data_IF_707321233535
#
_entry.id   IF_707321233535
#
_cell.length_a   1.000
_cell.length_b   1.000
_cell.length_c   1.000
_cell.angle_alpha   90.00
_cell.angle_beta   90.00
_cell.angle_gamma   90.00
#
_symmetry.space_group_name_H-M   'P 1'
#
loop_
_entity.id
_entity.type
_entity.pdbx_description
1 polymer ?
#
# COMPACT_ATOMS: atom_id res chain seq x y z
N UNK A 1 51.21 20.68 -84.38
CA UNK A 1 50.28 19.39 -84.00
C UNK A 1 49.29 19.16 -82.78
N UNK A 2 48.42 19.30 -82.47
CA UNK A 2 47.28 19.52 -81.45
C UNK A 2 46.73 18.56 -81.58
N UNK A 3 46.12 17.87 -80.72
CA UNK A 3 45.00 16.63 -80.19
C UNK A 3 44.12 17.44 -79.23
N UNK A 4 42.94 17.99 -80.23
CA UNK A 4 41.33 18.07 -79.33
C UNK A 4 40.87 17.27 -78.36
N UNK A 5 40.88 17.11 -77.23
CA UNK A 5 40.54 16.61 -75.92
C UNK A 5 38.57 17.08 -75.86
N UNK A 6 37.61 16.14 -76.25
CA UNK A 6 36.31 16.34 -76.33
C UNK A 6 35.98 15.88 -74.71
N UNK A 7 35.52 16.89 -73.78
CA UNK A 7 35.21 16.49 -72.58
C UNK A 7 33.73 16.06 -72.67
N UNK A 8 33.46 15.07 -71.53
CA UNK A 8 32.00 14.30 -72.30
C UNK A 8 30.88 15.06 -70.47
N UNK A 9 29.93 15.60 -70.53
CA UNK A 9 28.89 15.76 -69.56
C UNK A 9 28.64 14.54 -68.52
N UNK A 10 29.03 14.97 -67.50
CA UNK A 10 29.19 14.14 -66.21
C UNK A 10 27.02 14.84 -65.98
N UNK A 11 26.16 13.68 -66.34
CA UNK A 11 24.96 13.16 -65.45
C UNK A 11 24.68 13.77 -64.44
N UNK A 12 24.26 14.46 -63.74
CA UNK A 12 23.71 14.32 -62.19
C UNK A 12 22.83 14.15 -61.70
N UNK A 13 23.03 12.72 -61.11
CA UNK A 13 21.82 11.78 -60.72
C UNK A 13 21.45 12.85 -59.41
N UNK A 14 20.24 13.19 -59.36
CA UNK A 14 19.43 13.42 -58.26
C UNK A 14 19.10 12.61 -57.58
N UNK A 15 19.78 12.10 -56.02
CA UNK A 15 19.01 11.45 -55.24
C UNK A 15 18.18 12.05 -54.25
N UNK A 16 17.14 11.63 -54.58
CA UNK A 16 16.02 11.68 -53.93
C UNK A 16 15.92 10.89 -52.67
N UNK A 17 16.28 11.53 -51.61
CA UNK A 17 16.14 11.22 -49.90
C UNK A 17 14.82 11.21 -49.45
N UNK A 18 14.04 9.92 -49.98
CA UNK A 18 12.83 9.86 -48.90
C UNK A 18 13.12 9.72 -47.75
N UNK A 19 12.73 10.59 -46.77
CA UNK A 19 12.29 10.67 -45.27
C UNK A 19 11.28 9.73 -45.09
N UNK A 20 11.74 8.88 -44.99
CA UNK A 20 10.50 7.45 -44.28
C UNK A 20 10.12 8.36 -42.75
N UNK A 21 9.02 8.70 -42.09
CA UNK A 21 8.83 9.00 -40.92
C UNK A 21 8.14 7.71 -40.41
N UNK A 22 9.01 7.08 -39.32
CA UNK A 22 8.95 6.01 -38.56
C UNK A 22 8.05 6.19 -37.63
N UNK A 23 6.45 6.19 -38.03
CA UNK A 23 5.47 6.25 -36.97
C UNK A 23 5.93 5.10 -36.06
N UNK A 24 6.28 5.35 -34.49
CA UNK A 24 6.23 4.54 -33.91
C UNK A 24 5.07 4.32 -32.94
N UNK A 25 4.38 2.69 -32.91
CA UNK A 25 3.19 2.97 -32.22
C UNK A 25 3.59 3.12 -30.65
N UNK A 26 2.83 3.94 -29.86
CA UNK A 26 2.60 4.26 -28.88
C UNK A 26 1.87 3.39 -28.07
N UNK A 27 2.65 2.74 -27.47
CA UNK A 27 1.94 1.87 -26.95
C UNK A 27 1.48 1.83 -25.37
N UNK A 28 0.21 2.59 -25.19
CA UNK A 28 -0.62 3.15 -24.10
C UNK A 28 -0.69 1.44 -23.12
N UNK A 29 0.00 1.67 -22.46
CA UNK A 29 0.34 1.19 -21.35
C UNK A 29 -1.54 1.16 -20.34
N UNK A 30 -2.34 0.49 -20.86
CA UNK A 30 -3.67 0.95 -19.91
C UNK A 30 -3.40 0.22 -18.63
N UNK A 31 -3.38 1.50 -17.66
CA UNK A 31 -3.20 0.64 -15.84
C UNK A 31 -4.21 -0.01 -15.84
N UNK A 32 -4.46 -1.13 -15.25
CA UNK A 32 -5.54 -1.68 -14.72
C UNK A 32 -5.68 -0.91 -13.53
N UNK A 33 -6.82 -0.76 -13.57
CA UNK A 33 -7.65 0.12 -12.49
C UNK A 33 -7.42 -1.26 -11.20
N UNK A 34 -6.58 -0.82 -10.39
CA UNK A 34 -6.38 -2.15 -9.06
C UNK A 34 -7.33 -2.30 -8.39
N UNK A 35 -7.85 -3.12 -8.55
CA UNK A 35 -8.89 -3.62 -7.52
C UNK A 35 -8.35 -3.00 -6.35
N UNK A 36 -9.47 -2.75 -5.09
CA UNK A 36 -9.01 -2.19 -3.71
C UNK A 36 -8.20 -3.25 -3.00
N UNK A 37 -7.15 -2.69 -1.96
CA UNK A 37 -6.92 -4.39 -1.36
C UNK A 37 -7.58 -4.74 -0.33
N UNK A 38 -7.85 -5.71 -0.32
CA UNK A 38 -8.67 -6.60 0.75
C UNK A 38 -8.20 -6.81 2.10
N UNK A 39 -8.95 -6.65 3.04
CA UNK A 39 -8.09 -6.72 4.65
C UNK A 39 -9.31 -7.77 4.84
N UNK A 40 -8.71 -8.62 5.51
CA UNK A 40 -9.30 -10.05 6.59
C UNK A 40 -9.14 -9.74 7.80
N UNK A 41 -10.35 -9.20 8.94
CA UNK A 41 -10.08 -9.03 9.99
C UNK A 41 -11.13 -9.78 11.03
N UNK A 42 -10.08 -10.40 12.26
CA UNK A 42 -10.79 -10.40 12.92
C UNK A 42 -11.28 -10.12 14.53
N UNK A 43 -12.70 -10.07 14.98
CA UNK A 43 -12.59 -9.22 15.67
C UNK A 43 -13.89 -10.07 16.63
N UNK A 44 -14.09 -9.59 18.00
CA UNK A 44 -15.10 -9.85 18.79
C UNK A 44 -16.86 -9.19 18.29
N UNK A 45 -17.61 -9.66 17.81
CA UNK A 45 -18.93 -9.30 17.77
C UNK A 45 -19.32 -7.76 17.90
N UNK A 46 -19.16 -7.68 19.63
CA UNK A 46 -19.55 -6.27 20.29
C UNK A 46 -18.28 -5.49 20.61
N UNK A 47 -17.45 -5.91 19.71
CA UNK A 47 -16.12 -4.29 19.63
C UNK A 47 -16.55 -3.21 18.79
N UNK A 48 -16.84 -2.06 19.21
CA UNK A 48 -17.53 -0.92 18.67
C UNK A 48 -16.70 -0.21 17.85
N UNK A 49 -15.29 -0.14 18.72
CA UNK A 49 -14.40 0.45 18.01
C UNK A 49 -13.97 -0.34 16.86
N UNK A 50 -13.94 -1.23 16.89
CA UNK A 50 -13.24 -2.55 15.73
C UNK A 50 -14.02 -1.94 14.02
N UNK A 51 -15.62 -1.93 14.63
CA UNK A 51 -16.41 -1.34 13.70
C UNK A 51 -16.06 0.08 13.06
N UNK A 52 -15.57 1.30 13.89
CA UNK A 52 -15.06 2.24 13.28
C UNK A 52 -14.66 2.52 12.64
N UNK A 53 -12.79 1.39 13.03
CA UNK A 53 -12.07 0.94 12.11
C UNK A 53 -12.06 0.64 10.83
N UNK A 54 -13.47 -0.37 11.02
CA UNK A 54 -13.55 -1.43 9.55
C UNK A 54 -14.05 -0.17 8.79
N UNK A 55 -15.04 0.89 9.18
CA UNK A 55 -15.55 1.93 8.30
C UNK A 55 -14.32 3.05 7.74
N UNK A 56 -12.97 3.47 8.48
CA UNK A 56 -12.04 4.67 8.40
C UNK A 56 -11.37 3.40 7.27
N UNK A 57 -11.41 2.28 7.28
CA UNK A 57 -10.59 1.49 6.28
C UNK A 57 -11.22 1.49 4.85
N UNK A 58 -12.45 1.39 5.19
CA UNK A 58 -13.67 1.65 3.55
C UNK A 58 -13.52 2.88 3.26
N UNK A 59 -13.52 3.77 3.73
CA UNK A 59 -13.76 5.37 3.30
C UNK A 59 -12.23 5.45 2.90
N UNK A 60 -10.69 5.08 3.24
CA UNK A 60 -9.56 5.21 2.94
C UNK A 60 -9.44 4.10 1.84
N UNK A 61 -10.31 3.71 1.25
CA UNK A 61 -9.89 2.69 -0.31
C UNK A 61 -9.72 1.17 -0.02
N UNK A 62 -9.90 0.68 1.06
CA UNK A 62 -9.79 -0.54 1.16
C UNK A 62 -11.50 -1.64 1.14
N UNK A 63 -11.54 -2.56 1.11
CA UNK A 63 -11.98 -3.65 1.00
C UNK A 63 -12.08 -4.71 2.13
N UNK A 64 -13.23 -4.79 2.97
CA UNK A 64 -12.92 -5.34 4.50
C UNK A 64 -13.61 -6.51 4.62
N UNK A 65 -13.05 -7.76 4.87
CA UNK A 65 -14.13 -8.75 5.15
C UNK A 65 -13.69 -9.08 6.76
N UNK A 66 -14.86 -9.01 7.76
CA UNK A 66 -15.10 -9.09 9.06
C UNK A 66 -15.40 -10.38 9.20
N UNK A 67 -14.10 -11.02 10.34
CA UNK A 67 -14.97 -12.77 10.58
C UNK A 67 -15.25 -12.22 12.55
N UNK A 68 -16.48 -12.23 12.57
CA UNK A 68 -16.92 -12.36 14.00
C UNK A 68 -15.97 -13.94 14.69
N UNK A 69 -15.40 -13.70 15.34
CA UNK A 69 -14.69 -15.05 16.71
C UNK A 69 -14.60 -14.35 18.13
N UNK A 70 -14.82 -15.38 19.01
CA UNK A 70 -14.89 -15.56 20.47
C UNK A 70 -14.12 -14.56 21.05
N UNK A 71 -12.56 -14.65 20.86
CA UNK A 71 -11.23 -13.76 20.67
C UNK A 71 -10.13 -14.02 19.84
N UNK A 72 -9.28 -12.99 19.52
CA UNK A 72 -8.43 -12.95 18.44
C UNK A 72 -7.21 -13.38 18.89
N UNK A 73 -7.06 -14.35 19.59
CA UNK A 73 -5.80 -14.71 20.15
C UNK A 73 -5.25 -15.69 19.23
N UNK A 74 -5.88 -16.56 18.94
CA UNK A 74 -5.52 -17.61 17.48
C UNK A 74 -4.96 -16.85 16.22
N UNK A 75 -6.24 -15.80 15.63
CA UNK A 75 -5.69 -14.89 14.56
C UNK A 75 -4.71 -13.92 14.36
N UNK A 76 -4.51 -13.60 15.85
CA UNK A 76 -2.97 -12.65 16.10
C UNK A 76 -1.54 -13.86 16.14
N UNK A 77 -2.05 -15.40 16.68
CA UNK A 77 -0.77 -16.03 16.68
C UNK A 77 -0.67 -16.34 15.35
N UNK A 78 -1.62 -16.66 14.33
CA UNK A 78 -1.37 -17.41 13.33
C UNK A 78 -0.83 -16.11 12.24
N UNK A 79 -1.37 -14.80 12.61
CA UNK A 79 -0.37 -13.79 12.22
C UNK A 79 0.78 -13.30 12.25
N UNK A 80 1.48 -14.11 13.36
CA UNK A 80 2.70 -13.94 13.92
C UNK A 80 3.04 -12.44 15.00
N UNK A 81 2.10 -11.57 15.13
CA UNK A 81 2.56 -10.95 16.56
C UNK A 81 2.51 -11.38 17.35
N UNK A 82 3.53 -11.03 18.12
CA UNK A 82 3.67 -11.68 20.03
C UNK A 82 2.53 -10.80 20.57
N UNK A 83 2.00 -11.23 21.79
CA UNK A 83 1.15 -10.76 22.41
C UNK A 83 1.32 -9.64 23.66
N UNK A 84 2.35 -9.23 23.75
CA UNK A 84 3.06 -7.88 23.89
C UNK A 84 2.06 -7.05 22.82
N UNK A 85 2.24 -7.26 22.00
CA UNK A 85 1.50 -5.82 20.76
C UNK A 85 0.07 -6.37 21.00
N UNK A 86 -0.92 -7.01 22.11
CA UNK A 86 -1.80 -7.37 21.45
C UNK A 86 -2.81 -6.27 21.73
N UNK A 87 -3.99 -5.87 21.00
CA UNK A 87 -4.98 -5.28 20.50
C UNK A 87 -6.48 -6.29 20.36
N UNK A 88 -7.20 -5.06 20.32
CA UNK A 88 -8.99 -5.54 20.28
C UNK A 88 -9.26 -6.56 18.89
N UNK A 89 -8.49 -6.72 17.47
CA UNK A 89 -8.75 -6.94 16.41
C UNK A 89 -7.20 -7.08 15.69
N UNK A 90 -7.26 -8.42 14.95
CA UNK A 90 -5.88 -8.74 14.18
C UNK A 90 -6.62 -8.85 12.51
N UNK A 91 -5.65 -7.84 11.44
CA UNK A 91 -6.15 -8.04 10.12
C UNK A 91 -5.04 -8.55 9.22
N UNK A 92 -5.01 -8.92 8.44
CA UNK A 92 -4.46 -9.68 7.11
C UNK A 92 -4.62 -8.58 5.93
N UNK A 93 -3.58 -7.89 5.26
CA UNK A 93 -3.29 -7.66 4.00
C UNK A 93 -2.28 -7.83 3.27
N UNK A 94 -2.53 -8.78 1.93
CA UNK A 94 -1.47 -9.18 1.45
C UNK A 94 -0.29 -9.50 1.83
N UNK A 95 -0.75 -10.75 2.92
CA UNK A 95 0.56 -11.18 3.87
C UNK A 95 0.88 -10.17 4.99
N UNK A 96 0.75 -9.12 5.17
CA UNK A 96 1.25 -8.48 6.57
C UNK A 96 0.03 -8.70 7.58
N UNK A 97 0.19 -8.87 8.92
CA UNK A 97 -0.16 -8.54 9.51
C UNK A 97 -0.78 -6.87 9.88
N UNK A 98 -2.08 -6.91 10.72
CA UNK A 98 -2.61 -5.34 10.96
C UNK A 98 -3.05 -5.80 12.49
N UNK A 99 -2.23 -5.24 13.77
CA UNK A 99 -3.02 -5.43 14.93
C UNK A 99 -3.49 -4.19 15.60
N UNK A 100 -4.59 -4.06 15.88
CA UNK A 100 -5.01 -2.93 15.92
C UNK A 100 -5.55 -1.78 15.33
N UNK A 101 -5.87 -0.64 16.00
CA UNK A 101 -5.81 0.80 15.13
C UNK A 101 -4.85 1.31 14.39
N UNK A 102 -4.55 0.69 13.82
CA UNK A 102 -3.57 1.01 12.65
C UNK A 102 -3.99 1.80 11.60
N UNK A 103 -3.59 4.01 11.15
CA UNK A 103 -4.09 4.11 10.79
C UNK A 103 -4.12 3.87 8.62
N UNK A 104 -5.13 3.79 8.41
CA UNK A 104 -5.29 3.75 6.79
C UNK A 104 -3.73 4.02 5.94
N UNK A 105 -3.37 5.38 6.28
CA UNK A 105 -1.92 5.94 5.55
C UNK A 105 -0.99 5.03 6.12
N UNK A 106 -0.75 4.15 7.27
CA UNK A 106 0.31 3.81 7.35
C UNK A 106 0.04 2.64 6.71
N UNK A 107 -0.93 1.45 6.78
CA UNK A 107 -0.95 0.87 5.61
C UNK A 107 -0.84 0.50 3.91
N UNK A 108 -1.48 1.60 3.59
CA UNK A 108 -1.08 2.07 2.43
C UNK A 108 0.34 2.31 1.96
N UNK A 109 1.03 3.02 3.29
CA UNK A 109 2.27 3.31 3.36
C UNK A 109 3.19 1.64 2.93
N UNK A 110 2.81 0.57 3.88
CA UNK A 110 3.46 -0.96 4.10
C UNK A 110 3.28 -1.29 2.89
N UNK A 111 2.26 -0.84 2.12
CA UNK A 111 2.18 -2.20 1.18
C UNK A 111 2.82 -1.52 -0.15
N UNK A 112 3.30 0.01 0.05
CA UNK A 112 4.16 0.46 -1.19
C UNK A 112 5.22 -0.11 -0.95
N UNK A 113 6.11 0.42 0.21
CA UNK A 113 7.29 -0.14 1.15
C UNK A 113 7.90 -1.60 0.93
N UNK A 114 7.11 -2.14 1.03
CA UNK A 114 7.42 -3.57 1.09
C UNK A 114 8.21 -4.26 2.23
N UNK A 115 8.41 -3.56 3.16
CA UNK A 115 9.25 -4.17 4.13
C UNK A 115 9.51 -5.70 4.46
N UNK A 116 10.30 -6.00 4.61
CA UNK A 116 10.44 -7.68 5.55
C UNK A 116 10.08 -7.61 6.90
N UNK A 117 9.00 -7.73 7.05
CA UNK A 117 8.59 -7.47 8.54
C UNK A 117 6.85 -8.64 8.48
N UNK A 118 6.60 -8.79 9.57
CA UNK A 118 5.32 -9.57 10.08
C UNK A 118 4.19 -8.79 9.76
N UNK A 119 4.34 -7.01 10.20
CA UNK A 119 3.40 -6.14 9.89
C UNK A 119 3.50 -4.95 10.76
N UNK A 120 2.36 -4.61 11.08
CA UNK A 120 1.75 -3.34 12.06
C UNK A 120 1.25 -3.93 13.17
N UNK A 121 1.49 -2.76 14.08
CA UNK A 121 0.78 -3.39 15.52
C UNK A 121 0.72 -1.37 15.84
N UNK A 122 -0.87 -1.28 16.64
CA UNK A 122 -1.06 0.28 17.31
C UNK A 122 -1.29 -1.13 18.87
N UNK A 123 -0.23 -1.32 19.71
CA UNK A 123 -0.55 -1.93 21.26
C UNK A 123 -2.09 -1.35 21.86
N UNK A 124 -3.01 -1.84 22.25
CA UNK A 124 -3.78 -1.60 23.31
C UNK A 124 -4.98 -0.46 22.34
N UNK A 125 -5.97 0.43 22.88
CA UNK A 125 -6.44 1.40 21.96
C UNK A 125 -5.83 2.72 22.40
N UNK A 126 -5.05 3.39 22.11
CA UNK A 126 -4.87 4.85 22.23
C UNK A 126 -6.36 5.57 21.97
N UNK A 127 -6.36 6.64 22.76
CA UNK A 127 -7.69 7.40 22.10
C UNK A 127 -6.89 8.48 20.85
N UNK A 128 -7.49 8.73 19.82
CA UNK A 128 -7.25 9.55 18.53
C UNK A 128 -6.79 8.90 17.53
N UNK A 129 -6.51 7.16 17.83
CA UNK A 129 -6.55 6.47 16.66
C UNK A 129 -7.72 6.03 16.20
N UNK A 130 -7.81 6.12 14.77
CA UNK A 130 -8.98 5.71 13.94
C UNK A 130 -10.04 4.58 14.86
N UNK A 131 -10.96 4.93 14.88
CA UNK A 131 -11.99 3.92 15.55
C UNK A 131 -11.98 4.40 17.20
N UNK A 132 -11.24 5.73 17.81
CA UNK A 132 -11.09 5.68 19.31
C UNK A 132 -11.06 7.41 19.01
N UNK A 133 -11.46 7.58 17.71
CA UNK A 133 -10.67 9.07 17.85
C UNK A 133 -12.62 10.03 17.33
N UNK A 134 -13.98 9.33 17.53
CA UNK A 134 -15.24 9.21 17.51
C UNK A 134 -15.55 10.29 18.29
N UNK A 135 -17.10 10.66 18.55
CA UNK A 135 -17.99 11.61 19.28
C UNK A 135 -17.85 10.84 20.86
N UNK A 136 -18.06 9.64 20.93
CA UNK A 136 -17.95 8.43 21.91
C UNK A 136 -16.65 9.47 23.02
N UNK A 137 -15.54 9.47 22.42
CA UNK A 137 -14.48 10.01 23.14
C UNK A 137 -14.20 11.26 23.62
N UNK A 138 -15.11 12.06 23.17
CA UNK A 138 -14.88 13.67 23.57
C UNK A 138 -13.84 14.37 22.94
N UNK A 139 -13.41 14.08 22.05
CA UNK A 139 -12.02 14.61 20.76
C UNK A 139 -10.96 14.46 21.56
N UNK A 140 -11.23 13.27 22.43
CA UNK A 140 -9.75 13.31 23.81
C UNK A 140 -8.44 12.34 22.44
N UNK A 141 -7.46 12.84 22.73
CA UNK A 141 -6.39 12.29 22.10
C UNK A 141 -5.40 11.79 23.03
N UNK A 142 -4.15 10.94 23.13
CA UNK A 142 -2.88 10.61 23.69
C UNK A 142 -1.73 10.08 22.05
N UNK A 143 -1.06 10.42 23.17
CA UNK A 143 0.23 10.00 21.66
C UNK A 143 0.76 8.36 21.30
N UNK A 144 0.66 7.99 20.54
CA UNK A 144 1.04 6.44 20.20
C UNK A 144 1.78 6.37 19.12
N UNK A 145 1.94 5.79 19.47
CA UNK A 145 3.20 4.71 18.02
C UNK A 145 2.20 3.33 17.32
N UNK A 146 2.62 3.89 16.19
CA UNK A 146 2.60 2.53 14.71
C UNK A 146 3.81 2.06 15.21
N UNK A 147 3.93 0.52 15.39
CA UNK A 147 4.72 0.14 15.10
C UNK A 147 5.33 -0.86 14.28
N UNK A 148 6.38 -1.19 13.42
CA UNK A 148 6.62 -2.25 12.22
C UNK A 148 7.42 -3.31 13.17
N UNK A 149 6.46 -4.48 12.90
CA UNK A 149 7.07 -5.60 13.27
C UNK A 149 8.14 -6.21 12.42
N UNK A 150 8.92 -7.24 13.06
CA UNK A 150 10.20 -7.28 12.58
C UNK A 150 9.89 -9.10 12.31
N UNK A 151 10.07 -9.77 11.84
CA UNK A 151 10.59 -11.84 11.57
C UNK A 151 11.02 -12.12 12.99
N UNK A 152 11.55 -11.70 13.92
CA UNK A 152 12.08 -11.33 15.06
C UNK A 152 11.16 -11.41 15.97
N UNK A 153 10.43 -11.04 15.90
CA UNK A 153 9.44 -10.46 17.12
C UNK A 153 9.58 -9.18 17.71
N UNK A 154 10.83 -8.08 17.37
CA UNK A 154 11.24 -7.17 17.76
C UNK A 154 10.51 -6.08 17.17
N UNK A 155 9.99 -4.66 17.79
CA UNK A 155 9.72 -3.72 17.13
C UNK A 155 10.54 -2.64 16.97
N UNK A 156 10.38 -1.39 15.55
CA UNK A 156 10.87 -0.25 15.97
C UNK A 156 9.53 0.68 15.20
N UNK A 157 9.66 2.08 15.48
CA UNK A 157 8.16 2.66 15.49
C UNK A 157 8.55 3.72 13.99
N UNK A 158 7.60 3.19 13.02
CA UNK A 158 7.45 3.30 12.05
C UNK A 158 6.65 4.69 11.98
N UNK A 159 6.11 5.05 12.65
CA UNK A 159 5.04 6.54 12.70
C UNK A 159 5.03 6.27 14.29
N UNK A 160 5.32 8.03 14.69
CA UNK A 160 4.83 8.56 16.14
C UNK A 160 3.60 9.76 15.31
N UNK A 161 2.66 9.47 16.70
CA UNK A 161 1.25 9.97 16.85
C UNK A 161 1.87 11.21 17.85
N UNK A 162 1.62 12.03 18.21
CA UNK A 162 1.66 13.04 19.32
C UNK A 162 1.05 14.02 19.37
#
# INVERSE_FOLDING_TARGET
>A
MMKSQIAKPVSAIRRFMVAGLALLPIVVLAQKAGSKPVIQVWKTPSCGCCKDWLTHLQDNGFDVVAHDVEDTVEARTKAGIPDRYASCHTGIVQGYALEGHVPAREIKRLLRERPKAVGLAVPSMPLGSPGMDGPAYGGRRMPYNVLLIGANGQSTVYQAYN
#
